data_IF_629530336860
#
_entry.id   IF_629530336860
#
_cell.length_a   1.000
_cell.length_b   1.000
_cell.length_c   1.000
_cell.angle_alpha   90.00
_cell.angle_beta   90.00
_cell.angle_gamma   90.00
#
_symmetry.space_group_name_H-M   'P 1'
#
loop_
_entity.id
_entity.type
_entity.pdbx_description
1 polymer ?
#
# COMPACT_ATOMS: atom_id res chain seq x y z
N UNK A 1 -5.93 -4.50 8.12
CA UNK A 1 -6.65 -3.47 7.11
C UNK A 1 -7.92 -4.00 6.51
N UNK A 2 -9.24 -3.29 6.45
CA UNK A 2 -10.09 -3.66 5.70
C UNK A 2 -10.19 -3.02 4.37
N UNK A 3 -9.57 -3.16 3.56
CA UNK A 3 -9.46 -3.03 2.27
C UNK A 3 -9.25 -4.53 1.10
N UNK A 4 -9.63 -4.40 0.19
CA UNK A 4 -9.96 -5.73 -0.57
C UNK A 4 -8.91 -5.47 -1.64
N UNK A 5 -8.00 -4.25 -1.87
CA UNK A 5 -7.05 -4.36 -2.85
C UNK A 5 -5.79 -2.99 -2.25
N UNK A 6 -5.01 -3.37 -1.20
CA UNK A 6 -3.54 -3.29 -1.05
C UNK A 6 -2.85 -3.02 -2.20
N UNK A 7 -2.84 -3.98 -3.33
CA UNK A 7 -1.84 -3.83 -4.06
C UNK A 7 -1.76 -3.27 -5.65
N UNK A 8 -3.19 -2.13 -5.77
CA UNK A 8 -3.01 -1.65 -6.94
C UNK A 8 -2.01 -0.58 -7.09
N UNK A 9 -1.54 -0.47 -8.16
CA UNK A 9 -0.96 0.34 -9.11
C UNK A 9 -1.40 1.72 -8.99
N UNK A 10 -3.01 1.89 -9.39
CA UNK A 10 -4.03 2.92 -9.43
C UNK A 10 -4.64 3.54 -7.88
N UNK A 11 -3.93 4.69 -7.76
CA UNK A 11 -4.09 5.52 -6.03
C UNK A 11 -4.20 6.62 -6.38
N UNK A 12 -4.49 7.54 -6.13
CA UNK A 12 -4.81 9.02 -5.72
C UNK A 12 -4.42 9.28 -4.21
N UNK A 13 -3.19 10.40 -3.79
CA UNK A 13 -2.99 11.01 -2.76
C UNK A 13 -3.24 12.16 -2.44
N UNK A 14 -3.61 12.66 -1.53
CA UNK A 14 -3.73 14.18 -1.08
C UNK A 14 -2.07 14.47 -0.98
N UNK A 15 -1.73 15.43 -0.98
CA UNK A 15 -0.21 15.81 -0.93
C UNK A 15 0.09 15.81 1.08
N UNK A 16 -1.14 15.94 1.57
CA UNK A 16 -0.85 16.10 3.09
C UNK A 16 -0.75 14.68 3.51
N UNK A 17 -0.97 13.36 3.05
CA UNK A 17 -0.54 12.18 3.59
C UNK A 17 0.55 11.82 3.12
N UNK A 18 0.90 12.25 1.87
CA UNK A 18 2.84 11.98 1.00
C UNK A 18 3.03 12.85 2.34
N UNK A 19 2.96 14.18 2.58
CA UNK A 19 3.86 14.80 3.20
C UNK A 19 4.12 14.25 4.67
N UNK A 20 2.89 13.61 5.18
CA UNK A 20 2.90 13.19 6.62
C UNK A 20 4.33 11.86 6.39
N UNK A 21 3.90 11.45 5.58
CA UNK A 21 4.70 9.90 5.33
C UNK A 21 6.21 10.33 5.34
N UNK A 22 7.26 9.66 6.07
CA UNK A 22 8.48 9.72 5.88
C UNK A 22 9.43 8.64 4.69
N UNK A 23 8.87 9.75 3.69
CA UNK A 23 9.19 8.13 2.35
C UNK A 23 10.51 8.05 2.88
N UNK A 24 11.61 8.36 3.36
CA UNK A 24 13.01 7.79 3.39
C UNK A 24 13.58 6.10 4.29
N UNK A 25 12.00 6.60 4.97
CA UNK A 25 12.04 4.90 6.06
C UNK A 25 11.00 3.94 5.00
N UNK A 26 10.77 4.66 3.74
CA UNK A 26 9.89 3.28 3.21
C UNK A 26 11.11 2.10 2.65
N UNK A 27 11.11 0.98 2.68
CA UNK A 27 12.60 -0.13 2.55
C UNK A 27 11.56 -0.48 1.34
N UNK A 28 10.33 -0.36 0.70
CA UNK A 28 9.94 -1.41 0.04
C UNK A 28 10.21 -1.24 -1.77
N UNK A 29 11.12 -1.81 -2.40
CA UNK A 29 10.83 -1.51 -3.80
C UNK A 29 10.24 -2.36 -4.48
N UNK A 30 9.59 -1.60 -5.74
CA UNK A 30 8.82 -2.74 -6.52
C UNK A 30 7.50 -2.18 -6.26
N UNK A 31 6.68 -3.64 -6.58
CA UNK A 31 5.11 -3.79 -6.48
C UNK A 31 4.92 -3.57 -4.79
N UNK A 32 5.60 -4.08 -4.05
CA UNK A 32 5.62 -4.30 -2.11
C UNK A 32 5.57 -2.82 -1.90
N UNK A 33 6.22 -1.55 -2.30
CA UNK A 33 5.67 -0.32 -1.78
C UNK A 33 4.39 -0.18 -1.76
N UNK A 34 3.56 -0.19 -2.42
CA UNK A 34 2.39 0.04 -3.03
C UNK A 34 1.41 -0.60 -1.59
N UNK A 35 1.84 -1.58 -0.91
CA UNK A 35 1.13 -2.07 0.35
C UNK A 35 1.92 -1.54 1.27
N UNK A 36 3.11 -0.77 1.57
CA UNK A 36 3.59 -0.29 2.90
C UNK A 36 3.39 1.24 3.05
N UNK A 37 3.02 1.47 1.65
CA UNK A 37 2.50 3.21 1.70
C UNK A 37 0.86 3.18 1.84
N UNK A 38 0.18 2.29 1.60
CA UNK A 38 -1.63 2.14 2.05
C UNK A 38 -1.45 1.82 3.30
N UNK A 39 -0.65 0.77 3.98
CA UNK A 39 -0.62 0.84 5.79
C UNK A 39 -0.13 1.41 6.19
N UNK A 40 0.99 2.10 5.32
CA UNK A 40 1.25 3.19 6.53
C UNK A 40 0.41 4.47 6.59
N UNK A 41 -0.15 4.94 5.42
CA UNK A 41 -0.97 5.77 5.14
C UNK A 41 -2.55 5.46 6.76
N UNK A 42 -3.05 4.03 6.97
CA UNK A 42 -4.20 3.48 7.08
C UNK A 42 -3.75 3.44 8.95
N UNK A 43 -2.12 2.86 9.14
CA UNK A 43 -1.64 3.10 10.72
C UNK A 43 -1.77 4.65 11.27
N UNK A 44 -1.46 5.77 10.22
CA UNK A 44 -1.38 7.06 10.78
C UNK A 44 -2.83 7.69 10.60
N UNK A 45 -3.91 6.72 10.57
CA UNK A 45 -5.57 7.50 10.79
C UNK A 45 -6.29 8.01 9.48
N UNK A 46 -5.52 8.57 8.37
CA UNK A 46 -5.94 8.44 7.16
C UNK A 46 -7.41 7.65 6.30
N UNK A 47 -7.79 8.82 5.72
CA UNK A 47 -9.38 8.14 5.29
C UNK A 47 -8.82 7.23 3.99
N UNK A 48 -8.92 5.90 3.65
CA UNK A 48 -9.17 5.83 2.58
C UNK A 48 -10.15 5.04 1.73
N UNK A 49 -10.70 5.18 0.61
CA UNK A 49 -11.76 5.01 0.15
C UNK A 49 -11.34 3.86 -0.80
N UNK A 50 -12.15 2.88 -1.18
CA UNK A 50 -11.66 1.79 -2.40
C UNK A 50 -12.82 2.61 -3.64
N UNK A 51 -12.27 2.86 -4.38
CA UNK A 51 -13.68 3.06 -6.07
C UNK A 51 -13.33 1.90 -7.11
N UNK A 52 -14.18 1.42 -7.33
CA UNK A 52 -14.42 0.22 -8.19
C UNK A 52 -13.65 0.62 -9.56
N UNK A 53 -13.02 0.26 -10.41
CA UNK A 53 -12.48 0.56 -11.90
C UNK A 53 -12.87 -0.98 -12.22
N UNK A 54 -12.57 -0.37 -14.18
CA UNK A 54 -12.45 -1.75 -14.96
C UNK A 54 -11.48 -1.65 -15.80
N UNK A 55 -10.31 -3.00 -15.07
CA UNK A 55 -8.66 -2.83 -15.89
C UNK A 55 -8.97 -3.54 -17.21
N UNK A 56 -8.29 -2.64 -17.95
CA UNK A 56 -8.22 -2.98 -19.35
C UNK A 56 -7.15 -3.67 -19.52
N UNK A 57 -7.65 -4.93 -20.05
CA UNK A 57 -6.08 -5.57 -20.59
C UNK A 57 -4.97 -5.24 -21.21
N UNK A 58 -3.77 -5.18 -21.06
CA UNK A 58 -3.11 -4.59 -21.77
C UNK A 58 -2.66 -5.21 -22.91
N UNK A 59 -2.86 -5.08 -24.25
CA UNK A 59 -2.82 -5.84 -25.55
C UNK A 59 -1.96 -5.62 -26.31
N UNK A 60 -0.69 -5.38 -25.61
CA UNK A 60 0.53 -5.17 -26.34
C UNK A 60 1.71 -5.25 -25.36
N UNK A 61 3.03 -5.92 -25.81
CA UNK A 61 4.08 -6.23 -24.51
C UNK A 61 4.34 -7.21 -23.43
N UNK A 62 5.60 -7.18 -23.53
CA UNK A 62 5.96 -8.61 -22.36
C UNK A 62 5.63 -8.19 -20.79
N UNK A 63 5.63 -9.05 -20.29
CA UNK A 63 5.61 -8.87 -18.59
C UNK A 63 6.35 -8.08 -18.37
N UNK A 64 6.66 -7.40 -17.12
CA UNK A 64 7.83 -6.99 -16.60
C UNK A 64 7.76 -7.71 -15.14
N UNK A 65 7.13 -8.77 -14.92
CA UNK A 65 6.81 -9.34 -13.66
C UNK A 65 7.67 -10.33 -13.38
N UNK A 66 9.11 -10.22 -12.64
CA UNK A 66 9.98 -10.99 -12.14
C UNK A 66 9.64 -12.49 -11.16
N UNK A 67 9.90 -13.45 -10.79
CA UNK A 67 8.96 -14.03 -9.92
C UNK A 67 10.30 -13.62 -8.65
N UNK A 68 10.63 -13.26 -9.24
CA UNK A 68 11.71 -12.41 -8.19
C UNK A 68 11.02 -11.05 -7.02
N UNK A 69 10.54 -10.53 -7.89
CA UNK A 69 9.50 -9.43 -7.04
C UNK A 69 8.37 -10.18 -5.92
N UNK A 70 7.89 -11.01 -6.69
CA UNK A 70 6.52 -11.63 -6.07
C UNK A 70 7.35 -12.35 -4.53
N UNK A 71 8.47 -13.01 -5.04
CA UNK A 71 9.04 -13.52 -3.15
C UNK A 71 9.75 -12.31 -2.91
N UNK A 72 10.05 -10.99 -3.04
CA UNK A 72 10.67 -9.86 -2.21
C UNK A 72 9.33 -9.39 -1.95
N UNK A 73 8.14 -9.29 -2.44
CA UNK A 73 6.66 -8.43 -1.88
C UNK A 73 6.24 -9.78 -0.62
N UNK A 74 6.18 -11.27 -0.61
CA UNK A 74 5.95 -11.75 -0.05
C UNK A 74 6.34 -11.26 1.65
N UNK A 75 7.64 -11.51 1.50
CA UNK A 75 8.93 -11.64 2.52
C UNK A 75 8.27 -10.22 3.35
N UNK A 76 8.01 -8.75 2.34
CA UNK A 76 8.06 -7.86 3.03
C UNK A 76 6.75 -7.40 3.92
N UNK A 77 5.37 -8.31 3.48
CA UNK A 77 4.09 -8.19 4.26
C UNK A 77 4.29 -8.76 5.11
N UNK A 78 5.51 -9.82 4.96
CA UNK A 78 5.33 -10.72 5.92
C UNK A 78 5.75 -9.86 7.69
N UNK A 79 6.96 -9.11 7.09
CA UNK A 79 7.37 -8.24 8.05
C UNK A 79 7.25 -7.34 8.86
N UNK A 80 5.76 -6.35 8.07
CA UNK A 80 5.29 -5.63 8.36
C UNK A 80 4.80 -5.54 9.63
N UNK A 81 4.19 -6.55 9.95
CA UNK A 81 2.87 -6.93 11.67
C UNK A 81 4.11 -6.70 12.51
N UNK A 82 5.46 -7.28 12.24
CA UNK A 82 6.80 -7.78 13.21
C UNK A 82 7.59 -5.71 13.23
N UNK A 83 7.21 -4.86 12.96
CA UNK A 83 8.16 -4.10 12.74
C UNK A 83 7.25 -3.16 13.57
N UNK A 84 7.54 -3.03 14.62
CA UNK A 84 6.91 -2.78 16.07
C UNK A 84 7.48 -1.32 16.34
N UNK A 85 7.36 -0.50 15.80
CA UNK A 85 7.71 1.14 16.89
C UNK A 85 6.47 2.20 16.34
N UNK A 86 5.56 2.27 15.91
CA UNK A 86 4.47 3.41 15.15
C UNK A 86 3.40 3.12 16.09
N UNK A 87 2.72 3.71 17.29
CA UNK A 87 1.88 4.05 17.78
C UNK A 87 0.51 3.68 17.11
N UNK A 88 -0.27 2.92 17.00
CA UNK A 88 -0.72 2.74 16.56
C UNK A 88 -2.31 3.95 16.69
N UNK A 89 -2.16 4.65 16.05
CA UNK A 89 -3.42 5.92 16.34
C UNK A 89 -4.49 5.41 15.25
N UNK A 90 -5.28 4.66 15.66
CA UNK A 90 -6.84 3.50 15.07
C UNK A 90 -7.73 4.61 15.07
N UNK A 91 -7.98 5.82 14.54
CA UNK A 91 -9.41 6.40 14.28
C UNK A 91 -10.45 5.74 14.51
N UNK A 92 -11.56 5.60 15.19
CA UNK A 92 -12.80 4.84 15.36
C UNK A 92 -13.54 4.86 14.07
N UNK A 93 -13.59 3.90 13.05
CA UNK A 93 -14.17 3.62 12.13
C UNK A 93 -15.56 4.07 12.39
N UNK A 94 -16.10 5.60 11.12
CA UNK A 94 -17.62 5.72 11.04
C UNK A 94 -18.40 4.78 10.58
N UNK A 95 -19.26 3.88 11.00
CA UNK A 95 -19.62 3.03 10.32
C UNK A 95 -21.21 3.71 9.22
N UNK A 96 -20.60 3.59 7.98
CA UNK A 96 -21.48 3.95 7.03
C UNK A 96 -21.52 2.91 5.53
#
# INVERSE_FOLDING_TARGET
MPFTDPTSGYKCFRREVLAAIDLSKIKSNGYSFQIELTHTAWRRGFRIKETPIIFEDRHSGTSKMDSSIILEALVMVAKLPFRSKDKVLVPNQPQT
#
